data_IF_832621415526
#
_entry.id   IF_832621415526
#
_cell.length_a   1.000
_cell.length_b   1.000
_cell.length_c   1.000
_cell.angle_alpha   90.00
_cell.angle_beta   90.00
_cell.angle_gamma   90.00
#
_symmetry.space_group_name_H-M   'P 1'
#
loop_
_entity.id
_entity.type
_entity.pdbx_description
1 polymer ?
#
# COMPACT_ATOMS: atom_id res chain seq x y z
N UNK A 1 9.22 -13.19 -1.05
CA UNK A 1 8.97 -12.24 -0.47
C UNK A 1 9.33 -10.97 -1.58
N UNK A 2 9.51 -10.58 -3.13
CA UNK A 2 10.52 -9.34 -3.34
C UNK A 2 10.12 -8.05 -2.82
N UNK A 3 9.28 -7.42 -1.85
CA UNK A 3 9.05 -6.19 -1.04
C UNK A 3 10.41 -5.82 -0.78
N UNK A 4 10.71 -4.46 -1.29
CA UNK A 4 11.92 -3.60 -0.95
C UNK A 4 11.03 -2.53 -1.22
N UNK A 5 11.60 -1.15 0.40
CA UNK A 5 12.52 -1.59 1.73
C UNK A 5 11.37 -2.74 2.53
N UNK A 6 12.35 -3.28 3.05
CA UNK A 6 11.22 -4.35 3.90
C UNK A 6 11.29 -3.91 5.45
N UNK A 7 10.01 -3.40 5.37
CA UNK A 7 9.60 -2.88 6.35
C UNK A 7 8.31 -3.79 6.68
N UNK A 8 8.71 -4.19 7.96
CA UNK A 8 6.93 -4.87 8.80
C UNK A 8 6.51 -4.21 9.58
N UNK A 9 5.45 -3.71 8.69
CA UNK A 9 4.02 -2.48 8.91
C UNK A 9 3.51 -2.71 10.50
N UNK A 10 3.27 -3.92 10.54
CA UNK A 10 2.29 -4.86 11.94
C UNK A 10 3.16 -4.77 13.36
N UNK A 11 4.74 -4.75 12.76
CA UNK A 11 5.70 -4.22 14.31
C UNK A 11 6.18 -2.95 14.33
N UNK A 12 6.15 -1.93 12.98
CA UNK A 12 6.82 -0.79 13.25
C UNK A 12 5.67 0.36 13.64
N UNK A 13 6.20 1.16 14.42
CA UNK A 13 5.33 1.88 14.91
C UNK A 13 6.37 3.70 15.43
N UNK A 14 5.56 4.41 15.21
CA UNK A 14 6.38 5.66 15.77
C UNK A 14 5.42 6.54 17.22
N UNK A 15 6.42 6.96 17.67
CA UNK A 15 5.33 7.25 18.72
C UNK A 15 4.75 8.75 18.93
N UNK A 16 5.40 9.53 17.93
CA UNK A 16 5.09 10.43 17.60
C UNK A 16 3.46 10.56 16.39
N UNK A 17 4.02 9.65 15.61
CA UNK A 17 2.86 9.28 14.76
C UNK A 17 2.53 10.69 13.53
N UNK A 18 1.07 10.66 13.44
CA UNK A 18 0.56 11.67 12.40
C UNK A 18 0.95 13.42 12.90
N UNK A 19 1.20 13.51 14.27
CA UNK A 19 1.69 15.14 14.46
C UNK A 19 2.97 15.22 13.92
N UNK A 20 4.05 14.56 13.41
CA UNK A 20 4.80 15.01 12.60
C UNK A 20 4.48 15.19 11.13
N UNK A 21 3.31 14.54 10.55
CA UNK A 21 3.59 14.45 9.21
C UNK A 21 2.34 15.82 8.70
N UNK A 22 2.63 15.83 7.25
CA UNK A 22 1.77 17.26 6.81
C UNK A 22 0.59 16.05 6.75
N UNK A 23 -0.37 17.73 6.67
CA UNK A 23 -1.49 17.36 6.57
C UNK A 23 -2.35 16.67 6.06
N UNK A 24 -2.11 16.85 4.08
CA UNK A 24 -1.90 15.96 3.68
C UNK A 24 -2.13 14.45 3.43
N UNK A 25 -0.58 14.10 3.94
CA UNK A 25 -0.34 12.97 4.15
C UNK A 25 -0.76 12.29 5.31
N UNK A 26 -1.38 12.77 6.07
CA UNK A 26 -1.96 12.08 7.67
C UNK A 26 -3.76 11.89 7.12
N UNK A 27 -4.73 12.84 5.80
CA UNK A 27 -5.48 11.98 5.38
C UNK A 27 -5.40 11.66 4.25
N UNK A 28 -4.51 10.86 3.45
CA UNK A 28 -4.56 10.12 3.14
C UNK A 28 -3.98 8.67 3.75
N UNK A 29 -3.04 8.62 4.31
CA UNK A 29 -2.60 7.19 5.31
C UNK A 29 -4.18 7.03 6.41
N UNK A 30 -4.57 7.95 6.54
CA UNK A 30 -5.42 7.37 8.20
C UNK A 30 -6.24 5.75 7.83
N UNK A 31 -6.60 5.48 6.87
CA UNK A 31 -7.06 4.11 6.67
C UNK A 31 -6.11 3.18 6.22
N UNK A 32 -4.99 3.42 5.60
CA UNK A 32 -4.34 2.60 4.82
C UNK A 32 -3.40 1.85 5.94
N UNK A 33 -2.83 2.03 7.20
CA UNK A 33 -1.83 1.25 8.35
C UNK A 33 -3.61 0.02 8.81
N UNK A 34 -4.92 0.04 8.57
CA UNK A 34 -5.81 -0.69 9.42
C UNK A 34 -5.88 -1.59 8.38
N UNK A 35 -6.01 -1.14 6.44
CA UNK A 35 -6.14 -1.65 5.53
C UNK A 35 -5.07 -2.98 5.07
N UNK A 36 -3.82 -2.70 5.50
CA UNK A 36 -2.14 -3.37 5.20
C UNK A 36 -2.44 -4.44 6.81
N UNK A 37 -2.86 -4.07 7.97
CA UNK A 37 -2.91 -4.97 9.16
C UNK A 37 -3.68 -5.69 9.03
N UNK A 38 -5.32 -5.54 8.72
CA UNK A 38 -6.36 -6.55 8.04
C UNK A 38 -5.34 -7.31 6.84
N UNK A 39 -5.15 -7.15 5.71
CA UNK A 39 -5.17 -7.48 4.86
C UNK A 39 -3.54 -8.76 5.02
N UNK A 40 -2.99 -8.37 6.57
CA UNK A 40 -1.50 -9.54 6.47
C UNK A 40 -2.47 -10.43 7.37
N UNK A 41 -3.11 -9.76 8.44
CA UNK A 41 -4.18 -11.14 9.40
C UNK A 41 -4.77 -12.38 8.11
N UNK A 42 -5.86 -11.70 7.40
CA UNK A 42 -6.15 -12.30 6.35
C UNK A 42 -5.03 -13.09 5.53
N UNK A 43 -4.31 -12.72 4.80
CA UNK A 43 -3.21 -13.14 3.82
C UNK A 43 -2.28 -14.45 4.72
N UNK A 44 -2.56 -14.43 6.47
CA UNK A 44 -2.12 -15.77 7.05
C UNK A 44 -2.89 -16.61 7.13
N UNK A 45 -4.13 -16.52 7.32
CA UNK A 45 -5.14 -17.82 7.36
C UNK A 45 -5.51 -18.36 5.89
N UNK A 46 -5.25 -17.50 4.57
CA UNK A 46 -5.95 -17.75 3.50
C UNK A 46 -4.72 -18.73 2.72
N UNK A 47 -3.40 -18.89 3.43
CA UNK A 47 -3.01 -19.51 2.92
C UNK A 47 -3.47 -21.28 3.16
N UNK A 48 -4.53 -21.61 4.25
CA UNK A 48 -4.61 -22.66 4.61
C UNK A 48 -6.17 -23.04 4.17
N UNK A 49 -7.04 -22.48 3.85
CA UNK A 49 -8.43 -22.04 3.39
C UNK A 49 -8.56 -22.73 1.53
N UNK A 50 -9.42 -23.51 1.67
CA UNK A 50 -9.71 -23.74 0.23
C UNK A 50 -10.90 -23.10 -0.64
N UNK A 51 -11.43 -22.19 0.04
CA UNK A 51 -12.92 -21.22 -0.24
C UNK A 51 -12.83 -20.44 0.46
N UNK A 52 -12.54 -18.90 -0.21
CA UNK A 52 -12.16 -17.84 0.37
C UNK A 52 -13.63 -16.91 -0.38
N UNK A 53 -14.55 -16.25 0.84
CA UNK A 53 -15.95 -15.35 0.25
C UNK A 53 -15.45 -14.30 -0.23
N UNK A 54 -16.67 -14.00 -1.24
CA UNK A 54 -16.10 -12.54 -1.98
C UNK A 54 -15.29 -11.39 -1.25
N UNK A 55 -15.86 -11.01 -0.16
CA UNK A 55 -15.49 -10.06 0.30
C UNK A 55 -13.83 -10.13 1.20
N UNK A 56 -13.51 -11.47 1.61
CA UNK A 56 -12.24 -11.82 1.94
C UNK A 56 -11.28 -11.52 0.27
N UNK A 57 -11.97 -12.47 -0.61
CA UNK A 57 -10.86 -12.09 -1.91
C UNK A 57 -10.56 -10.76 -2.08
N UNK A 58 -11.79 -9.85 -2.15
CA UNK A 58 -11.38 -8.06 -2.15
C UNK A 58 -10.60 -7.62 -0.99
N UNK A 59 -10.50 -7.75 0.24
CA UNK A 59 -9.34 -7.88 0.82
C UNK A 59 -8.15 -8.26 0.63
N UNK A 60 -7.70 -9.51 0.29
CA UNK A 60 -6.60 -9.60 -0.31
C UNK A 60 -5.90 -9.37 -1.50
N UNK A 61 -6.93 -9.12 -2.59
CA UNK A 61 -6.53 -8.24 -3.97
C UNK A 61 -6.28 -6.69 -3.76
N UNK A 62 -6.83 -5.98 -2.78
CA UNK A 62 -6.51 -4.74 -2.21
C UNK A 62 -5.07 -4.41 -1.75
N UNK A 63 -5.60 -5.40 -0.39
CA UNK A 63 -3.92 -5.61 0.41
C UNK A 63 -2.69 -5.84 -0.54
N UNK A 64 -2.90 -6.97 -1.45
CA UNK A 64 -1.45 -7.22 -2.32
C UNK A 64 -1.40 -5.83 -2.75
N UNK A 65 -2.40 -5.23 -3.66
CA UNK A 65 -2.00 -3.97 -4.44
C UNK A 65 -1.64 -2.55 -3.35
N UNK A 66 -2.05 -2.42 -2.18
CA UNK A 66 -1.13 -1.75 -1.49
C UNK A 66 0.18 -1.62 -1.35
N UNK A 67 0.26 -2.91 -1.04
CA UNK A 67 1.71 -4.10 -0.56
C UNK A 67 2.67 -3.71 -1.61
N UNK A 68 2.36 -3.83 -3.07
CA UNK A 68 3.07 -3.22 -4.45
C UNK A 68 3.58 -1.61 -4.43
N UNK A 69 2.36 -1.00 -4.05
CA UNK A 69 2.35 0.23 -4.16
C UNK A 69 4.02 0.87 -3.41
N UNK A 70 3.68 0.33 -2.35
CA UNK A 70 5.38 0.74 -1.01
C UNK A 70 6.44 0.34 -1.39
N UNK A 71 6.64 -0.15 -2.93
CA UNK A 71 7.80 -1.32 -3.38
C UNK A 71 8.91 0.09 -4.01
N UNK A 72 9.77 0.24 -3.30
CA UNK A 72 10.66 1.58 -4.04
C UNK A 72 12.08 0.93 -4.27
N UNK A 73 12.63 1.19 -5.23
CA UNK A 73 13.79 1.43 -5.63
C UNK A 73 15.02 1.79 -4.87
N UNK A 74 16.15 1.08 -4.72
CA UNK A 74 17.12 1.94 -3.30
C UNK A 74 17.96 3.14 -4.37
N UNK A 75 18.36 4.61 -3.93
CA UNK A 75 18.70 5.63 -4.41
C UNK A 75 17.89 6.55 -4.99
N UNK A 76 16.54 5.93 -5.19
CA UNK A 76 15.26 6.61 -5.81
C UNK A 76 14.14 7.74 -4.40
N UNK A 77 14.82 8.04 -3.74
CA UNK A 77 13.89 8.70 -2.90
C UNK A 77 12.86 9.80 -3.77
N UNK A 78 11.54 10.06 -3.67
CA UNK A 78 10.46 10.37 -3.93
C UNK A 78 9.85 11.96 -3.50
N UNK A 79 9.64 12.82 -3.67
CA UNK A 79 8.78 14.46 -3.33
C UNK A 79 8.25 13.92 -2.67
N UNK A 80 7.27 14.70 -1.59
CA UNK A 80 6.48 14.24 -0.68
C UNK A 80 5.28 14.32 -0.88
N UNK A 81 4.85 15.08 -2.46
CA UNK A 81 3.67 15.50 -3.31
C UNK A 81 3.33 14.34 -3.86
N UNK A 82 4.17 13.85 -4.22
CA UNK A 82 4.35 12.42 -5.35
C UNK A 82 4.01 11.36 -4.49
N UNK A 83 4.58 10.78 -3.13
CA UNK A 83 4.26 10.00 -2.08
C UNK A 83 2.44 9.88 -2.01
N UNK A 84 2.54 11.38 -2.00
CA UNK A 84 0.53 11.51 -1.57
C UNK A 84 -0.25 11.24 -2.08
N UNK A 85 0.04 11.69 -3.57
CA UNK A 85 -0.69 11.21 -4.85
C UNK A 85 -0.80 10.08 -5.29
N UNK A 86 0.74 9.01 -4.99
CA UNK A 86 0.69 7.32 -5.12
C UNK A 86 -0.08 7.30 -4.02
N UNK A 87 -0.15 7.53 -3.11
CA UNK A 87 -0.78 6.60 -1.67
C UNK A 87 -2.44 6.66 -2.18
N UNK A 88 -2.73 8.06 -2.35
CA UNK A 88 -4.09 8.32 -2.55
C UNK A 88 -4.71 7.81 -3.44
N UNK A 89 -3.76 7.14 -4.67
CA UNK A 89 -4.35 6.72 -5.91
C UNK A 89 -4.62 5.46 -5.64
N UNK A 90 -3.49 4.45 -4.55
CA UNK A 90 -4.22 3.52 -4.14
C UNK A 90 -5.19 3.38 -2.76
N UNK A 91 -5.56 4.13 -2.22
CA UNK A 91 -5.75 4.04 -1.23
C UNK A 91 -7.59 4.55 -1.75
N UNK A 92 -7.88 5.27 -2.55
CA UNK A 92 -9.14 5.28 -3.51
C UNK A 92 -9.34 4.17 -4.43
N UNK A 93 -8.82 3.46 -4.65
CA UNK A 93 -9.22 1.33 -5.47
C UNK A 93 -8.71 2.39 -6.58
N UNK A 94 -8.15 3.29 -7.54
CA UNK A 94 -7.58 3.48 -8.65
C UNK A 94 -6.65 2.55 -9.25
N UNK A 95 -6.50 1.46 -8.60
CA UNK A 95 -5.26 0.24 -8.88
C UNK A 95 -6.05 -0.51 -8.48
N UNK A 96 -7.36 -0.99 -7.79
CA UNK A 96 -7.91 -2.09 -7.60
C UNK A 96 -8.72 -3.08 -9.05
N UNK A 97 -8.53 -2.12 -10.13
CA UNK A 97 -8.66 -3.20 -11.51
C UNK A 97 -7.19 -3.42 -11.93
N UNK A 98 -6.31 -2.67 -12.00
CA UNK A 98 -4.66 -3.16 -12.02
C UNK A 98 -4.48 -4.67 -11.93
N UNK A 99 -3.52 -5.24 -12.19
CA UNK A 99 -2.85 -6.80 -12.61
C UNK A 99 -1.80 -6.10 -11.46
N UNK A 100 -0.51 -6.96 -10.43
CA UNK A 100 -0.39 -6.52 -9.63
C UNK A 100 1.21 -6.13 -10.63
N UNK A 101 1.74 -6.71 -11.31
CA UNK A 101 3.13 -6.75 -12.03
C UNK A 101 3.23 -5.41 -13.13
N UNK A 102 1.57 -4.38 -12.99
CA UNK A 102 1.61 -3.29 -13.46
C UNK A 102 1.28 -1.94 -13.01
N UNK A 103 1.78 -2.57 -11.61
CA UNK A 103 1.48 -1.12 -10.48
C UNK A 103 2.66 0.06 -10.71
N UNK A 104 4.06 -0.63 -10.44
CA UNK A 104 5.70 -0.14 -10.44
C UNK A 104 5.76 0.52 -11.67
N UNK A 105 4.43 0.13 -13.13
CA UNK A 105 4.53 0.74 -14.41
C UNK A 105 3.59 1.86 -13.94
N UNK A 106 2.85 2.15 -13.39
CA UNK A 106 1.63 3.32 -13.22
C UNK A 106 2.18 4.00 -12.24
N UNK A 107 2.82 3.94 -11.54
CA UNK A 107 3.73 4.32 -10.76
C UNK A 107 4.67 5.70 -11.19
N UNK A 108 5.25 4.72 -11.69
CA UNK A 108 6.49 5.80 -12.99
C UNK A 108 5.48 6.41 -13.82
N UNK A 109 5.08 5.95 -14.20
CA UNK A 109 4.10 6.90 -15.73
C UNK A 109 3.90 8.16 -14.89
N UNK A 110 2.97 7.70 -13.85
CA UNK A 110 2.42 9.17 -12.86
C UNK A 110 3.45 10.14 -12.28
N UNK A 111 4.55 9.50 -11.68
CA UNK A 111 5.44 10.20 -10.94
C UNK A 111 6.56 11.07 -12.56
N UNK A 112 6.22 10.20 -13.39
CA UNK A 112 6.67 11.02 -14.86
C UNK A 112 6.49 12.50 -15.12
N UNK A 113 5.22 12.23 -15.31
CA UNK A 113 3.72 13.38 -15.92
C UNK A 113 3.71 14.48 -14.96
N UNK A 114 4.27 14.28 -13.55
CA UNK A 114 4.66 15.16 -11.96
C UNK A 114 5.22 15.66 -12.23
#
# INVERSE_FOLDING_TARGET
RGIRPAINVGLSVSRVGSAAQLRAMKEVCGSFKLELAQYREVAAFAQFGSDLDAATQALLNRGARLTEVLKQPQYSPLPIEKQILVLYAAVKGFCDRMPLDRISQYERAMNSRI
#
